data_IF_438766502021
#
_entry.id   IF_438766502021
#
_cell.length_a   1.000
_cell.length_b   1.000
_cell.length_c   1.000
_cell.angle_alpha   90.00
_cell.angle_beta   90.00
_cell.angle_gamma   90.00
#
_symmetry.space_group_name_H-M   'P 1'
#
loop_
_entity.id
_entity.type
_entity.pdbx_description
1 polymer ?
#
# COMPACT_ATOMS: atom_id res chain seq x y z
N UNK A 1 -8.52 41.22 15.86
CA UNK A 1 -8.38 39.84 16.78
C UNK A 1 -9.23 39.20 15.91
N UNK A 2 -10.55 39.33 15.36
CA UNK A 2 -11.51 38.66 15.08
C UNK A 2 -11.17 37.88 14.18
N UNK A 3 -10.12 37.74 12.80
CA UNK A 3 -9.67 37.17 11.61
C UNK A 3 -8.60 36.11 11.96
N UNK A 4 -8.13 36.21 12.92
CA UNK A 4 -6.87 35.01 13.46
C UNK A 4 -7.99 33.52 14.71
N UNK A 5 -9.02 33.93 15.16
CA UNK A 5 -9.80 33.23 15.81
C UNK A 5 -10.43 32.10 14.63
N UNK A 6 -11.01 32.90 13.75
CA UNK A 6 -11.94 32.22 12.55
C UNK A 6 -11.00 31.39 11.58
N UNK A 7 -9.37 31.82 11.26
CA UNK A 7 -8.75 30.73 11.09
C UNK A 7 -8.14 29.81 11.68
N UNK A 8 -8.45 29.09 12.92
CA UNK A 8 -7.78 28.49 14.01
C UNK A 8 -8.59 27.88 14.06
N UNK A 9 -10.00 28.30 14.29
CA UNK A 9 -11.46 27.42 14.64
C UNK A 9 -11.41 26.50 13.06
N UNK A 10 -11.22 26.81 12.06
CA UNK A 10 -11.38 26.45 10.94
C UNK A 10 -10.13 25.33 10.76
N UNK A 11 -8.82 25.46 10.76
CA UNK A 11 -7.79 24.66 10.85
C UNK A 11 -8.13 23.31 12.05
N UNK A 12 -9.07 23.83 13.32
CA UNK A 12 -9.25 22.47 14.19
C UNK A 12 -9.88 21.91 14.03
N UNK A 13 -11.24 22.17 12.95
CA UNK A 13 -12.33 21.66 12.55
C UNK A 13 -12.00 20.54 11.26
N UNK A 14 -10.86 21.28 10.54
CA UNK A 14 -10.40 20.17 9.81
C UNK A 14 -9.13 19.06 10.10
N UNK A 15 -8.62 19.28 11.10
CA UNK A 15 -7.98 17.94 12.18
C UNK A 15 -9.01 17.11 12.62
N UNK A 16 -9.85 17.01 13.07
CA UNK A 16 -10.72 16.91 13.70
C UNK A 16 -11.60 15.91 12.51
N UNK A 17 -12.42 16.67 11.61
CA UNK A 17 -12.52 15.62 10.38
C UNK A 17 -11.70 14.84 9.78
N UNK A 18 -10.26 14.52 10.08
CA UNK A 18 -9.34 13.92 9.61
C UNK A 18 -9.33 12.74 10.24
N UNK A 19 -9.05 13.12 11.51
CA UNK A 19 -9.05 11.75 12.68
C UNK A 19 -10.07 10.85 12.59
N UNK A 20 -11.12 11.50 12.28
CA UNK A 20 -12.27 10.88 12.29
C UNK A 20 -13.06 9.69 11.13
N UNK A 21 -11.82 10.27 9.43
CA UNK A 21 -11.34 9.04 8.64
C UNK A 21 -11.14 8.45 8.85
N UNK A 22 -9.95 8.29 9.37
CA UNK A 22 -8.74 7.21 9.58
C UNK A 22 -9.38 6.59 11.07
N UNK A 23 -10.02 7.16 11.73
CA UNK A 23 -10.65 6.09 12.60
C UNK A 23 -11.64 5.24 12.60
N UNK A 24 -12.08 5.38 10.97
CA UNK A 24 -13.60 4.63 10.53
C UNK A 24 -12.77 3.61 10.02
N UNK A 25 -11.40 3.98 8.97
CA UNK A 25 -10.75 3.13 7.75
C UNK A 25 -9.86 2.04 8.99
N UNK A 26 -9.63 2.83 9.97
CA UNK A 26 -8.94 1.32 11.01
C UNK A 26 -9.95 0.47 11.64
N UNK A 27 -11.27 1.03 12.04
CA UNK A 27 -12.34 -0.06 12.31
C UNK A 27 -12.82 -0.93 10.84
N UNK A 28 -12.71 -0.23 9.92
CA UNK A 28 -13.02 -1.50 8.48
C UNK A 28 -11.82 -2.52 8.53
N UNK A 29 -10.77 -1.56 8.51
CA UNK A 29 -9.13 -2.93 8.54
C UNK A 29 -9.32 -3.86 10.11
N UNK A 30 -10.11 -3.59 11.05
CA UNK A 30 -9.93 -4.54 12.08
C UNK A 30 -11.23 -5.62 11.48
N UNK A 31 -12.26 -4.94 10.70
CA UNK A 31 -13.05 -6.10 10.50
C UNK A 31 -12.60 -7.21 9.59
N UNK A 32 -11.89 -6.77 8.51
CA UNK A 32 -11.41 -7.63 7.79
C UNK A 32 -12.15 -7.25 6.59
N UNK A 33 -11.77 -8.81 5.72
CA UNK A 33 -12.94 -8.47 4.17
C UNK A 33 -12.03 -7.40 3.08
N UNK A 34 -11.08 -6.58 3.57
CA UNK A 34 -10.29 -5.62 2.71
C UNK A 34 -9.17 -5.93 1.97
N UNK A 35 -8.56 -5.55 0.71
CA UNK A 35 -7.33 -5.46 0.60
C UNK A 35 -6.87 -4.80 0.70
N UNK A 36 -5.14 -4.61 1.26
CA UNK A 36 -4.67 -3.33 1.30
C UNK A 36 -3.52 -3.45 0.41
N UNK A 37 -3.54 -2.12 -0.32
CA UNK A 37 -2.52 -2.38 -1.55
C UNK A 37 -1.19 -1.21 -0.40
N UNK A 38 0.03 -1.58 -0.64
CA UNK A 38 1.06 -1.01 0.19
C UNK A 38 2.02 -0.60 -0.86
N UNK A 39 2.38 0.76 -0.96
CA UNK A 39 4.11 0.68 -2.01
C UNK A 39 4.86 0.14 -1.27
N UNK A 40 5.65 -0.26 -1.91
CA UNK A 40 7.38 -0.58 -1.16
C UNK A 40 7.46 0.33 -0.25
N UNK A 41 8.60 0.36 0.65
CA UNK A 41 9.18 1.48 1.48
C UNK A 41 10.28 2.36 0.82
N UNK A 42 10.74 3.56 1.29
CA UNK A 42 12.13 4.38 0.47
C UNK A 42 13.40 3.71 0.04
N UNK A 43 13.33 3.71 -1.14
CA UNK A 43 14.49 3.42 -1.96
C UNK A 43 15.74 4.52 -1.57
N UNK A 44 16.91 3.41 -2.01
CA UNK A 44 17.98 4.32 -2.27
C UNK A 44 17.80 5.58 -3.01
N UNK A 45 18.73 6.98 -4.16
CA UNK A 45 18.14 7.65 -4.60
C UNK A 45 18.06 7.26 -6.17
N UNK A 46 17.55 8.18 -6.99
CA UNK A 46 17.05 8.27 -8.13
C UNK A 46 15.93 7.08 -8.55
N UNK A 47 15.78 7.05 -9.85
CA UNK A 47 14.18 6.91 -10.59
C UNK A 47 14.32 5.84 -11.07
N UNK A 48 13.64 4.56 -11.22
CA UNK A 48 13.49 3.24 -11.62
C UNK A 48 14.08 2.85 -11.26
N UNK A 49 14.85 1.26 -12.09
CA UNK A 49 16.16 0.64 -11.30
C UNK A 49 17.30 1.00 -12.64
N UNK A 50 18.92 0.49 -12.34
CA UNK A 50 19.16 0.53 -12.83
C UNK A 50 19.88 -0.11 -14.60
N UNK A 51 20.05 0.69 -15.30
CA UNK A 51 19.74 -0.32 -16.87
C UNK A 51 20.66 -1.70 -16.93
N UNK A 52 20.28 -2.46 -17.06
CA UNK A 52 20.06 -4.09 -17.06
C UNK A 52 20.29 -4.33 -15.48
N UNK A 53 19.13 -3.67 -14.84
CA UNK A 53 19.01 -4.83 -13.64
C UNK A 53 18.53 -6.01 -14.25
N UNK A 54 18.53 -7.15 -12.90
CA UNK A 54 17.82 -8.48 -13.33
C UNK A 54 16.81 -8.63 -11.91
N UNK A 55 15.85 -9.65 -11.91
CA UNK A 55 14.80 -9.38 -10.83
C UNK A 55 15.15 -10.59 -10.15
N UNK A 56 15.95 -11.35 -10.57
CA UNK A 56 16.49 -12.59 -9.54
C UNK A 56 17.93 -12.19 -8.99
N UNK A 57 18.71 -10.57 -8.87
CA UNK A 57 19.64 -10.61 -8.58
C UNK A 57 19.62 -8.97 -8.21
N UNK A 58 19.34 -9.21 -6.57
CA UNK A 58 18.80 -8.10 -5.81
C UNK A 58 20.38 -6.68 -5.83
N UNK A 59 21.33 -6.99 -5.93
CA UNK A 59 22.80 -6.39 -6.32
C UNK A 59 22.52 -4.87 -7.60
N UNK A 60 21.57 -5.65 -8.10
CA UNK A 60 21.41 -4.81 -10.02
C UNK A 60 20.40 -3.76 -9.60
N UNK A 61 19.56 -4.25 -8.43
CA UNK A 61 18.90 -3.36 -8.26
C UNK A 61 18.49 -2.21 -7.30
N UNK A 62 17.76 -1.39 -7.60
CA UNK A 62 17.25 -0.25 -6.47
C UNK A 62 16.51 -0.63 -5.24
N UNK A 63 17.44 -0.64 -4.12
CA UNK A 63 17.26 -1.52 -3.22
C UNK A 63 16.56 -0.23 -2.32
N UNK A 64 15.70 -1.18 -1.04
CA UNK A 64 15.21 0.11 0.06
C UNK A 64 16.74 0.41 1.05
N UNK A 65 16.47 2.24 1.01
CA UNK A 65 17.23 2.63 2.15
C UNK A 65 17.43 2.10 3.56
N UNK A 66 18.33 2.24 4.33
CA UNK A 66 18.07 2.02 6.05
C UNK A 66 16.54 2.56 6.34
N UNK A 67 16.15 3.94 5.90
CA UNK A 67 15.28 4.47 6.13
C UNK A 67 13.95 3.77 6.23
N UNK A 68 14.14 3.02 4.99
CA UNK A 68 13.15 2.61 4.41
C UNK A 68 12.57 0.84 4.81
N UNK A 69 13.81 0.57 5.45
CA UNK A 69 14.10 -0.65 5.91
C UNK A 69 13.17 0.34 7.63
N UNK A 70 13.23 0.58 8.03
CA UNK A 70 13.00 1.56 9.06
C UNK A 70 10.79 1.43 8.99
N UNK A 71 10.84 2.09 7.61
CA UNK A 71 9.43 2.49 7.20
C UNK A 71 8.63 1.58 7.58
N UNK A 72 9.41 0.34 6.15
CA UNK A 72 8.86 -0.94 6.20
C UNK A 72 8.17 -2.21 7.50
N UNK A 73 8.81 -1.23 8.78
CA UNK A 73 8.93 -2.38 9.69
C UNK A 73 7.50 -1.45 10.92
N UNK A 74 7.67 0.13 10.61
CA UNK A 74 6.62 0.83 10.96
C UNK A 74 5.70 0.42 11.02
N UNK A 75 5.37 0.03 9.41
CA UNK A 75 3.80 -0.22 8.81
C UNK A 75 3.37 -1.79 9.37
N UNK A 76 4.09 -2.43 9.85
CA UNK A 76 4.15 -4.05 10.34
C UNK A 76 3.80 -3.87 11.69
N UNK A 77 3.93 -2.86 12.57
CA UNK A 77 4.30 -2.54 13.58
C UNK A 77 2.79 -1.71 13.96
N UNK A 78 2.51 -0.77 13.26
CA UNK A 78 1.62 0.20 13.24
C UNK A 78 -0.07 -1.11 13.30
N UNK A 79 -0.10 -1.96 12.03
CA UNK A 79 -1.26 -2.66 11.57
C UNK A 79 -1.41 -3.47 12.78
N UNK A 80 -0.32 -4.06 13.36
CA UNK A 80 -0.45 -5.21 14.52
C UNK A 80 -0.59 -4.37 15.32
N UNK A 81 -0.53 -3.06 16.29
CA UNK A 81 -1.03 -2.54 17.21
C UNK A 81 -2.63 -1.63 17.14
N UNK A 82 -2.70 -1.71 15.90
CA UNK A 82 -4.49 -1.64 15.12
C UNK A 82 -5.12 -2.58 15.13
N UNK A 83 -4.60 -4.12 15.56
CA UNK A 83 -4.96 -5.24 15.60
C UNK A 83 -5.67 -5.45 13.92
N UNK A 84 -4.92 -5.44 13.41
CA UNK A 84 -5.51 -5.85 11.59
C UNK A 84 -5.28 -6.56 11.64
N UNK A 85 -5.71 -7.73 11.55
CA UNK A 85 -5.73 -9.14 10.88
C UNK A 85 -5.96 -9.70 9.44
N UNK A 86 -4.12 -10.10 9.49
CA UNK A 86 -3.83 -10.17 7.57
C UNK A 86 -3.64 -11.83 7.48
N UNK A 87 -4.49 -12.11 6.58
CA UNK A 87 -4.68 -13.64 6.24
C UNK A 87 -3.56 -13.88 5.34
N UNK A 88 -2.95 -13.21 3.93
CA UNK A 88 -2.60 -13.35 3.22
C UNK A 88 -1.69 -12.11 2.45
N UNK A 89 -0.25 -12.74 2.22
CA UNK A 89 0.42 -11.09 1.65
C UNK A 89 0.95 -11.82 0.23
N UNK A 90 0.72 -10.91 -0.55
CA UNK A 90 1.83 -11.26 -1.62
C UNK A 90 2.61 -9.89 -2.04
N UNK A 91 3.69 -10.05 -2.97
CA UNK A 91 4.58 -9.22 -3.07
C UNK A 91 4.73 -9.39 -4.41
N UNK A 92 4.94 -7.61 -5.17
CA UNK A 92 5.81 -7.58 -6.09
C UNK A 92 7.87 -8.89 -6.28
N UNK A 93 7.66 -9.29 -7.30
CA UNK A 93 9.33 -9.77 -6.96
C UNK A 93 10.25 -8.85 -6.86
N UNK A 94 10.14 -7.62 -7.07
CA UNK A 94 10.98 -6.48 -6.96
C UNK A 94 12.14 -6.86 -5.74
N UNK A 95 13.26 -6.80 -5.33
CA UNK A 95 13.80 -7.00 -4.04
C UNK A 95 13.39 -5.95 -2.72
N UNK A 96 12.64 -4.76 -3.33
CA UNK A 96 12.42 -4.10 -2.53
C UNK A 96 10.84 -4.22 -1.96
N UNK A 97 10.30 -4.54 -3.11
CA UNK A 97 8.42 -5.42 -2.34
C UNK A 97 8.85 -6.51 -1.16
N UNK A 98 9.71 -7.10 -1.85
CA UNK A 98 10.03 -8.45 -1.00
C UNK A 98 10.31 -8.34 0.50
N UNK A 99 11.80 -7.11 0.30
CA UNK A 99 11.82 -7.01 1.55
C UNK A 99 10.98 -5.96 2.82
N UNK A 100 10.33 -5.33 1.91
CA UNK A 100 9.25 -4.57 2.24
C UNK A 100 8.21 -5.32 2.99
N UNK A 101 7.56 -6.30 2.35
CA UNK A 101 6.66 -7.41 2.61
C UNK A 101 7.46 -8.31 4.01
N UNK A 102 8.78 -8.80 3.66
CA UNK A 102 9.00 -9.60 4.58
C UNK A 102 9.70 -8.64 6.29
N UNK A 103 10.01 -8.06 6.08
CA UNK A 103 9.88 -6.43 7.13
C UNK A 103 8.91 -6.13 7.97
N UNK A 104 7.86 -5.81 7.34
CA UNK A 104 6.49 -5.55 8.10
C UNK A 104 5.53 -7.05 8.08
N UNK A 105 5.33 -7.84 7.81
CA UNK A 105 4.56 -9.02 7.59
C UNK A 105 5.20 -10.35 7.89
N UNK A 106 6.96 -10.68 7.76
CA UNK A 106 7.24 -11.87 8.11
C UNK A 106 7.30 -12.80 7.11
N UNK A 107 6.16 -12.52 6.22
CA UNK A 107 6.29 -13.91 4.93
C UNK A 107 5.57 -12.95 3.97
N UNK A 108 5.71 -13.65 2.26
CA UNK A 108 4.84 -12.81 1.30
C UNK A 108 4.91 -13.96 0.45
N UNK A 109 4.09 -13.92 -0.56
CA UNK A 109 4.06 -15.09 -1.71
C UNK A 109 4.50 -14.14 -2.84
N UNK A 110 5.77 -13.89 -3.89
CA UNK A 110 5.77 -13.60 -4.81
C UNK A 110 4.41 -13.83 -6.31
N UNK A 111 3.83 -12.58 -6.73
CA UNK A 111 3.20 -12.49 -7.73
C UNK A 111 3.81 -11.37 -8.94
N UNK A 112 3.85 -12.25 -9.91
CA UNK A 112 4.05 -11.72 -11.29
C UNK A 112 3.14 -10.41 -11.47
N UNK A 113 1.77 -10.19 -11.17
CA UNK A 113 0.96 -9.32 -11.36
C UNK A 113 1.08 -7.70 -10.54
N UNK A 114 2.16 -8.44 -9.50
CA UNK A 114 2.68 -7.28 -8.81
C UNK A 114 3.61 -6.58 -9.28
N UNK A 115 4.25 -6.98 -10.44
CA UNK A 115 5.43 -6.24 -10.85
C UNK A 115 5.33 -4.79 -11.10
N UNK A 116 6.67 -3.94 -11.05
CA UNK A 116 6.93 -2.78 -11.88
C UNK A 116 6.33 -2.45 -13.13
N UNK A 117 5.40 -1.46 -13.33
CA UNK A 117 5.28 -1.39 -15.00
C UNK A 117 5.98 0.16 -15.31
N UNK A 118 6.61 0.39 -14.44
CA UNK A 118 7.35 2.02 -14.27
C UNK A 118 8.50 1.79 -16.35
N UNK A 119 9.03 0.53 -16.02
CA UNK A 119 9.84 0.27 -17.01
C UNK A 119 9.35 -0.47 -18.20
N UNK A 120 7.91 -1.10 -17.80
CA UNK A 120 7.39 -2.17 -18.36
C UNK A 120 5.86 -1.69 -18.82
N UNK A 121 5.60 -0.27 -19.21
CA UNK A 121 4.09 0.09 -19.62
C UNK A 121 3.27 -0.52 -20.44
N UNK A 122 4.07 -0.99 -21.48
CA UNK A 122 3.42 -2.37 -22.20
C UNK A 122 2.23 -3.20 -21.17
N UNK A 123 3.03 -3.77 -20.52
CA UNK A 123 2.56 -4.99 -19.57
C UNK A 123 1.40 -4.20 -18.05
N UNK A 124 1.19 -2.53 -18.65
CA UNK A 124 0.07 -2.18 -17.51
C UNK A 124 -0.91 -2.47 -17.35
N UNK A 125 -1.74 -2.80 -18.28
CA UNK A 125 -3.12 -2.82 -18.74
C UNK A 125 -3.05 -4.56 -18.51
N UNK A 126 -2.36 -5.85 -18.84
CA UNK A 126 -2.12 -6.91 -18.42
C UNK A 126 -2.40 -6.98 -17.13
N UNK A 127 -1.76 -6.41 -15.67
CA UNK A 127 -0.94 -6.17 -14.70
C UNK A 127 -2.35 -6.10 -13.97
N UNK A 128 -2.94 -4.80 -14.49
CA UNK A 128 -4.01 -4.31 -13.76
C UNK A 128 -4.83 -4.82 -13.67
N UNK A 129 -5.27 -5.70 -15.12
CA UNK A 129 -6.48 -6.51 -14.82
C UNK A 129 -6.76 -7.67 -14.38
N UNK A 130 -5.33 -8.81 -13.89
CA UNK A 130 -4.81 -9.31 -13.33
C UNK A 130 -5.25 -9.07 -11.91
N UNK A 131 -5.03 -8.37 -11.54
CA UNK A 131 -4.92 -8.29 -10.04
C UNK A 131 -6.66 -7.33 -9.81
N UNK A 132 -7.10 -6.61 -10.80
CA UNK A 132 -8.76 -6.35 -10.53
C UNK A 132 -9.27 -7.57 -10.13
N UNK A 133 -9.03 -8.63 -11.24
CA UNK A 133 -9.45 -10.02 -11.24
C UNK A 133 -9.51 -10.85 -10.03
N UNK A 134 -8.17 -10.29 -9.71
CA UNK A 134 -7.91 -11.34 -8.33
C UNK A 134 -8.54 -10.72 -7.15
N UNK A 135 -8.67 -9.65 -6.85
CA UNK A 135 -9.14 -9.03 -6.28
C UNK A 135 -10.85 -9.00 -6.23
N UNK A 136 -11.62 -9.23 -7.65
CA UNK A 136 -12.60 -9.59 -7.39
C UNK A 136 -13.54 -10.94 -7.15
N UNK A 137 -12.12 -11.97 -7.10
CA UNK A 137 -12.66 -13.05 -6.21
C UNK A 137 -12.78 -13.50 -4.82
N UNK A 138 -12.45 -12.41 -4.40
CA UNK A 138 -12.41 -12.14 -3.20
C UNK A 138 -13.67 -12.01 -2.42
N UNK A 139 -14.56 -12.75 -1.24
CA UNK A 139 -15.93 -11.51 -0.96
C UNK A 139 -15.61 -11.73 0.30
N UNK A 140 -15.64 -10.08 0.37
CA UNK A 140 -15.70 -9.10 1.85
C UNK A 140 -16.67 -9.83 3.16
N UNK A 141 -17.49 -10.54 2.64
CA UNK A 141 -18.12 -10.69 3.70
C UNK A 141 -17.70 -12.16 4.55
N UNK A 142 -16.78 -13.23 3.56
CA UNK A 142 -15.96 -14.70 4.16
C UNK A 142 -14.71 -14.23 4.27
N UNK A 143 -14.29 -13.85 3.58
CA UNK A 143 -12.81 -13.12 4.39
C UNK A 143 -12.42 -12.94 5.79
N UNK A 144 -11.60 -13.82 6.49
CA UNK A 144 -11.19 -14.28 8.30
C UNK A 144 -10.80 -12.91 8.03
N UNK A 145 -10.29 -11.75 7.23
CA UNK A 145 -9.54 -10.98 7.71
C UNK A 145 -8.94 -9.98 6.49
N UNK A 146 -7.53 -9.65 6.49
CA UNK A 146 -6.93 -8.64 5.03
C UNK A 146 -6.26 -9.34 3.90
N UNK A 147 -6.46 -8.85 2.80
CA UNK A 147 -5.20 -9.40 2.30
C UNK A 147 -4.20 -8.23 1.44
N UNK A 148 -3.29 -8.16 1.76
CA UNK A 148 -2.18 -7.67 1.53
C UNK A 148 -1.36 -7.66 0.59
N UNK A 149 -1.28 -6.50 -0.54
CA UNK A 149 -0.75 -6.40 -2.03
C UNK A 149 0.75 -5.44 -1.64
N UNK A 150 1.88 -5.79 -1.81
CA UNK A 150 3.23 -5.29 -1.46
C UNK A 150 3.50 -4.62 -2.84
N UNK A 151 3.52 -3.62 -3.74
CA UNK A 151 3.54 -3.47 -5.19
C UNK A 151 4.19 -1.89 -5.18
N UNK A 152 4.16 -1.62 -6.53
CA UNK A 152 4.50 0.05 -6.72
C UNK A 152 3.67 1.23 -7.07
N UNK A 153 4.11 2.23 -6.97
CA UNK A 153 3.72 3.59 -7.25
C UNK A 153 2.50 3.37 -8.56
N UNK A 154 3.27 3.58 -9.60
CA UNK A 154 2.85 2.91 -10.46
C UNK A 154 1.48 2.32 -10.82
N UNK A 155 1.90 0.62 -10.20
CA UNK A 155 0.76 -0.22 -10.67
C UNK A 155 -0.57 0.18 -9.77
N UNK A 156 -0.26 0.89 -7.98
CA UNK A 156 -1.39 1.62 -7.07
C UNK A 156 -1.91 2.72 -7.66
N UNK A 157 -1.18 3.77 -8.36
CA UNK A 157 -2.45 4.40 -9.64
C UNK A 157 -3.09 3.97 -10.44
N UNK A 158 -2.82 2.58 -11.31
CA UNK A 158 -3.05 2.37 -12.48
C UNK A 158 -4.82 1.84 -12.09
N UNK A 159 -4.60 1.08 -10.61
CA UNK A 159 -5.92 0.62 -9.68
C UNK A 159 -6.81 1.39 -9.55
N UNK A 160 -6.02 2.27 -8.93
CA UNK A 160 -6.98 3.46 -7.52
C UNK A 160 -7.12 4.87 -7.88
N UNK A 161 -5.92 5.29 -9.59
CA UNK A 161 -6.03 6.83 -10.43
C UNK A 161 -4.80 7.72 -8.65
N UNK A 162 -4.63 6.67 -7.22
CA UNK A 162 -4.36 7.48 -6.06
C UNK A 162 -2.48 7.22 -6.77
N UNK A 163 -1.92 8.66 -6.60
CA UNK A 163 -0.87 8.34 -6.19
C UNK A 163 0.19 8.58 -4.97
N UNK A 164 1.00 7.50 -4.28
CA UNK A 164 1.32 7.43 -3.34
C UNK A 164 2.47 7.52 -2.69
N UNK A 165 3.12 7.66 -0.94
CA UNK A 165 3.93 7.90 -0.62
C UNK A 165 4.70 6.36 -0.34
N UNK A 166 6.04 6.69 0.03
CA UNK A 166 6.31 5.11 0.28
C UNK A 166 6.26 4.66 1.49
N UNK A 167 5.91 2.75 1.51
CA UNK A 167 5.23 2.86 2.87
C UNK A 167 3.42 3.49 3.29
N UNK A 168 3.21 4.03 2.23
CA UNK A 168 1.71 4.20 2.12
C UNK A 168 0.62 3.16 1.96
N UNK A 169 -0.54 2.96 2.55
CA UNK A 169 -1.53 2.40 1.98
C UNK A 169 -2.63 2.68 1.60
N UNK A 170 -3.12 1.77 0.61
CA UNK A 170 -4.35 2.42 -0.09
C UNK A 170 -5.39 1.27 0.43
N UNK A 171 -6.60 0.91 0.70
CA UNK A 171 -7.72 0.08 1.54
C UNK A 171 -8.06 0.22 0.06
N UNK A 172 -8.65 -0.64 -0.07
CA UNK A 172 -9.81 -1.51 -0.99
C UNK A 172 -10.78 -2.66 -0.96
N UNK A 173 -11.77 -2.30 -1.32
CA UNK A 173 -13.02 -3.59 -0.85
C UNK A 173 -12.98 -4.45 -2.38
N UNK A 174 -13.22 -5.75 -2.29
CA UNK A 174 -13.69 -5.91 -3.40
C UNK A 174 -15.41 -5.52 -3.90
N UNK A 175 -15.33 -5.55 -4.91
CA UNK A 175 -16.65 -4.93 -5.78
C UNK A 175 -17.79 -6.00 -6.09
N UNK A 176 -17.89 -7.08 -6.04
CA UNK A 176 -18.45 -7.88 -6.34
C UNK A 176 -17.64 -8.57 -7.79
N UNK A 177 -18.32 -8.86 -9.15
CA UNK A 177 -17.95 -9.28 -10.07
C UNK A 177 -16.55 -9.13 -10.81
N UNK A 178 -15.71 -7.62 -10.74
CA UNK A 178 -15.05 -7.18 -11.64
C UNK A 178 -13.84 -5.94 -10.96
N UNK A 179 -14.60 -5.46 -9.85
CA UNK A 179 -13.75 -4.06 -9.53
C UNK A 179 -13.57 -4.13 -8.06
N UNK A 180 -12.82 -2.80 -7.47
CA UNK A 180 -12.96 -2.70 -6.48
C UNK A 180 -12.96 -1.17 -6.26
N UNK A 181 -13.64 -0.72 -4.88
CA UNK A 181 -13.60 0.28 -4.56
C UNK A 181 -12.37 1.03 -3.59
N UNK A 182 -12.21 1.85 -3.79
CA UNK A 182 -11.53 2.58 -2.56
C UNK A 182 -12.28 3.21 -1.20
N UNK A 183 -11.45 2.46 -0.17
CA UNK A 183 -12.27 3.03 0.98
C UNK A 183 -11.20 4.14 1.66
N UNK A 184 -10.33 4.24 1.87
CA UNK A 184 -9.36 5.70 1.62
C UNK A 184 -7.67 4.96 2.30
N UNK A 185 -6.86 6.15 2.11
CA UNK A 185 -5.46 5.72 2.33
C UNK A 185 -4.86 5.91 3.40
N UNK A 186 -3.70 5.72 4.02
CA UNK A 186 -3.53 5.82 5.68
C UNK A 186 -1.94 5.42 5.32
N UNK A 187 -1.24 6.70 5.57
CA UNK A 187 0.33 7.07 5.54
C UNK A 187 0.28 6.96 6.86
N UNK A 188 1.25 5.37 6.98
CA UNK A 188 1.79 4.91 8.48
C UNK A 188 3.23 5.67 8.99
N UNK A 189 4.21 6.24 8.09
CA UNK A 189 5.42 7.01 8.37
C UNK A 189 5.02 8.16 7.82
N UNK A 190 5.37 8.99 9.14
CA UNK A 190 6.11 10.41 9.28
C UNK A 190 4.84 10.79 10.38
N UNK A 191 4.44 10.35 11.69
CA UNK A 191 3.82 11.09 12.70
C UNK A 191 5.16 11.73 13.25
N UNK A 192 4.54 12.95 14.38
CA UNK A 192 5.72 13.69 15.06
C UNK A 192 6.92 12.71 15.91
#
# INVERSE_FOLDING_TARGET
MTRFLAAALAALACAFAWAGEDAKLWAQLRHGGNVILVRHASTGPGLGDPPGFRIDDCTTQRNLSDAGREEARRVGERLRAERVPVTQVYTSPWCRCRETASLAFGRAEDWTALSSVFDMPDRDREYTERVQKRIGTYSSRDMKGNVVMVTHNVNIASLTKLSVAPGEIVVVRPDGCCGLRVLGRLLLVGGP
#
